data_IF_493140287411
#
_entry.id   IF_493140287411
#
_cell.length_a   1.000
_cell.length_b   1.000
_cell.length_c   1.000
_cell.angle_alpha   90.00
_cell.angle_beta   90.00
_cell.angle_gamma   90.00
#
_symmetry.space_group_name_H-M   'P 1'
#
loop_
_entity.id
_entity.type
_entity.pdbx_description
1 polymer ?
#
# COMPACT_ATOMS: atom_id res chain seq x y z
N UNK A 1 1.88 15.38 -14.08
CA UNK A 1 0.97 14.17 -13.86
C UNK A 1 0.68 13.19 -12.61
N UNK A 2 -0.56 12.49 -12.42
CA UNK A 2 -1.28 12.23 -11.26
C UNK A 2 -0.61 10.73 -11.74
N UNK A 3 -0.39 10.18 -9.70
CA UNK A 3 -0.21 8.77 -9.00
C UNK A 3 -1.14 8.62 -8.60
N UNK A 4 -1.87 7.32 -8.51
CA UNK A 4 -2.46 6.36 -7.53
C UNK A 4 -1.32 5.40 -6.57
N UNK A 5 -1.95 5.05 -5.53
CA UNK A 5 -1.09 3.54 -4.88
C UNK A 5 -2.25 3.32 -4.14
N UNK A 6 -2.33 2.01 -3.50
CA UNK A 6 -3.45 1.24 -3.54
C UNK A 6 -3.08 1.51 -1.80
N UNK A 7 -3.75 0.83 -1.00
CA UNK A 7 -3.39 1.22 0.25
C UNK A 7 -4.37 -0.28 1.02
N UNK A 8 -3.94 -1.02 1.24
CA UNK A 8 -4.56 -2.25 1.69
C UNK A 8 -3.78 -3.42 2.78
N UNK A 9 -4.62 -3.64 3.37
CA UNK A 9 -4.08 -4.70 4.71
C UNK A 9 -4.41 -5.98 4.68
N UNK A 10 -4.00 -6.67 4.89
CA UNK A 10 -4.27 -8.34 5.13
C UNK A 10 -4.17 -8.50 6.51
N UNK A 11 -4.68 -10.33 6.68
CA UNK A 11 -4.19 -10.73 7.92
C UNK A 11 -2.86 -11.56 8.03
N UNK A 12 -2.60 -11.79 9.08
CA UNK A 12 -1.29 -12.13 9.29
C UNK A 12 -1.11 -13.48 9.58
N UNK A 13 -0.76 -14.60 8.91
CA UNK A 13 -0.90 -16.10 9.39
C UNK A 13 -0.20 -16.18 10.30
N UNK A 14 0.80 -15.56 10.97
CA UNK A 14 1.95 -15.96 11.61
C UNK A 14 0.74 -15.81 13.57
N UNK A 15 -0.23 -14.93 13.37
CA UNK A 15 -1.23 -14.91 14.10
C UNK A 15 -2.22 -15.27 14.00
N UNK A 16 -2.66 -15.87 13.43
CA UNK A 16 -3.42 -16.98 13.31
C UNK A 16 -5.03 -16.22 12.23
N UNK A 17 -3.98 -15.01 11.60
CA UNK A 17 -5.06 -14.22 10.59
C UNK A 17 -5.37 -15.02 9.63
N UNK A 18 -6.43 -14.48 8.75
CA UNK A 18 -6.55 -15.06 7.74
C UNK A 18 -5.83 -13.66 6.43
N UNK A 19 -5.07 -14.78 5.83
CA UNK A 19 -4.16 -14.00 4.87
C UNK A 19 -4.81 -13.06 3.61
N UNK A 20 -5.88 -13.63 3.02
CA UNK A 20 -6.79 -13.53 2.03
C UNK A 20 -7.85 -12.41 2.48
N UNK A 21 -8.04 -11.68 3.48
CA UNK A 21 -8.79 -10.78 4.10
C UNK A 21 -8.33 -9.54 4.46
N UNK A 22 -9.00 -8.53 4.19
CA UNK A 22 -8.28 -7.35 5.03
C UNK A 22 -8.31 -6.86 6.70
N UNK A 23 -7.25 -6.89 7.32
CA UNK A 23 -8.01 -6.43 8.77
C UNK A 23 -9.46 -5.87 9.12
N UNK A 24 -10.04 -5.87 9.76
CA UNK A 24 -11.06 -5.65 10.44
C UNK A 24 -10.42 -4.22 10.95
N UNK A 25 -11.37 -3.37 10.78
CA UNK A 25 -11.29 -1.74 10.67
C UNK A 25 -10.17 -1.24 10.12
N UNK A 26 -9.83 -1.79 9.23
CA UNK A 26 -8.74 -1.08 8.12
C UNK A 26 -8.94 -1.21 7.03
N UNK A 27 -9.33 0.62 6.25
CA UNK A 27 -10.41 0.49 5.17
C UNK A 27 -8.77 0.28 4.11
N UNK A 28 -9.39 -0.35 3.27
CA UNK A 28 -8.79 -0.88 1.62
C UNK A 28 -9.13 0.52 0.74
N UNK A 29 -8.03 1.51 0.68
CA UNK A 29 -8.29 3.08 -0.23
C UNK A 29 -7.25 3.36 -1.20
N UNK A 30 -7.67 4.17 -2.36
CA UNK A 30 -6.85 4.65 -3.19
C UNK A 30 -6.24 5.81 -3.21
N UNK A 31 -5.15 6.10 -2.93
CA UNK A 31 -5.48 7.71 -2.37
C UNK A 31 -4.15 8.23 -4.29
N UNK A 32 -4.50 9.30 -4.48
CA UNK A 32 -3.97 10.13 -5.38
C UNK A 32 -2.82 11.26 -4.99
N UNK A 33 -2.05 11.27 -5.83
CA UNK A 33 -0.95 11.58 -5.49
C UNK A 33 -0.33 12.49 -6.69
N UNK A 34 0.77 13.72 -6.55
CA UNK A 34 1.04 14.64 -8.04
C UNK A 34 2.78 13.69 -7.85
N UNK A 35 3.21 12.84 -7.21
CA UNK A 35 4.94 12.50 -6.97
C UNK A 35 4.58 10.99 -6.43
N UNK A 36 5.39 10.35 -6.77
CA UNK A 36 6.42 8.84 -6.24
C UNK A 36 6.47 8.95 -4.66
N UNK A 37 7.06 10.05 -4.32
CA UNK A 37 7.89 10.27 -3.49
C UNK A 37 6.28 10.25 -2.21
N UNK A 38 4.91 11.39 -2.87
CA UNK A 38 3.73 11.62 -1.82
C UNK A 38 3.62 10.14 -1.93
N UNK A 39 3.28 9.34 -2.78
CA UNK A 39 3.12 8.34 -3.03
C UNK A 39 3.60 7.12 -2.05
N UNK A 40 4.83 7.39 -1.24
CA UNK A 40 5.44 6.24 -0.74
C UNK A 40 5.61 7.38 0.94
N UNK A 41 5.10 8.60 0.98
CA UNK A 41 4.59 9.26 2.31
C UNK A 41 3.27 8.78 2.49
N UNK A 42 2.63 8.60 1.73
CA UNK A 42 0.73 8.19 1.64
C UNK A 42 1.16 6.78 2.34
N UNK A 43 1.96 5.61 2.24
CA UNK A 43 2.21 4.45 2.55
C UNK A 43 2.79 4.38 4.02
N UNK A 44 3.81 4.80 4.17
CA UNK A 44 3.88 4.80 5.44
C UNK A 44 3.24 5.53 6.46
N UNK A 45 2.76 6.36 6.13
CA UNK A 45 1.53 7.47 7.40
C UNK A 45 0.00 6.16 7.42
N UNK A 46 0.05 5.67 6.10
CA UNK A 46 -1.41 4.79 6.64
C UNK A 46 -0.91 3.30 7.48
N UNK A 47 0.42 2.62 7.02
CA UNK A 47 0.85 1.87 8.37
C UNK A 47 1.28 2.07 9.35
N UNK A 48 1.74 3.51 9.87
CA UNK A 48 1.62 3.87 10.80
C UNK A 48 0.27 4.02 11.22
N UNK A 49 -0.40 5.04 10.85
CA UNK A 49 -1.62 4.85 11.43
C UNK A 49 -2.74 3.42 11.78
N UNK A 50 -2.94 2.74 11.24
CA UNK A 50 -3.35 1.31 11.68
C UNK A 50 -2.52 0.69 12.17
N UNK A 51 -1.40 0.73 12.86
CA UNK A 51 -0.24 0.41 13.60
C UNK A 51 0.19 -1.45 12.48
N UNK A 52 -0.09 -1.14 11.16
CA UNK A 52 0.38 -2.47 10.29
C UNK A 52 2.13 -2.96 10.80
N UNK A 53 1.97 -4.11 11.14
CA UNK A 53 3.63 -5.05 10.75
C UNK A 53 3.36 -5.36 9.54
N UNK A 54 4.67 -6.27 9.21
CA UNK A 54 5.31 -5.95 7.78
C UNK A 54 4.28 -7.29 7.14
N UNK A 55 3.89 -8.31 7.77
CA UNK A 55 3.06 -9.36 7.23
C UNK A 55 1.56 -8.76 7.07
N UNK A 56 1.33 -7.53 7.42
CA UNK A 56 -0.14 -6.83 7.27
C UNK A 56 -0.62 -5.95 6.08
N UNK A 57 0.54 -5.69 5.49
CA UNK A 57 0.55 -5.27 4.22
C UNK A 57 0.62 -5.53 2.89
N UNK A 58 -0.35 -5.54 2.44
CA UNK A 58 -0.73 -5.79 0.80
C UNK A 58 -1.01 -5.34 0.16
N UNK A 59 -1.33 -3.82 -0.20
CA UNK A 59 -1.34 -3.01 -1.14
C UNK A 59 0.50 -2.39 -1.31
N UNK A 60 0.67 -1.20 -2.24
CA UNK A 60 1.60 -0.41 -2.64
C UNK A 60 1.42 -0.55 -4.21
N UNK A 61 0.70 -1.24 -4.71
CA UNK A 61 0.57 -0.96 -6.32
C UNK A 61 0.34 0.80 -6.68
N UNK A 62 1.39 1.10 -7.40
CA UNK A 62 1.14 2.55 -7.84
C UNK A 62 0.90 2.57 -9.45
N UNK A 63 -0.23 3.22 -9.94
CA UNK A 63 -0.82 3.11 -11.20
C UNK A 63 -0.41 4.91 -11.57
N UNK A 64 0.16 5.47 -12.97
CA UNK A 64 0.01 6.37 -13.88
C UNK A 64 -1.23 6.72 -13.45
N UNK A 65 -1.30 8.19 -14.53
CA UNK A 65 -2.23 9.17 -14.76
C UNK A 65 -2.91 8.59 -15.43
N UNK A 66 -2.68 7.26 -16.67
CA UNK A 66 -3.99 6.50 -17.68
C UNK A 66 -4.47 5.28 -16.93
N UNK A 67 -3.69 4.89 -16.18
CA UNK A 67 -4.13 3.01 -15.07
C UNK A 67 -3.11 2.43 -15.20
N UNK A 68 -1.78 2.68 -15.89
CA UNK A 68 -0.92 1.75 -16.10
C UNK A 68 -0.13 1.00 -14.77
N UNK A 69 -0.07 -0.04 -14.30
CA UNK A 69 0.49 -0.27 -13.17
C UNK A 69 2.09 0.18 -13.13
N UNK A 70 3.07 1.35 -12.74
CA UNK A 70 4.16 1.67 -12.70
C UNK A 70 5.65 0.84 -11.74
N UNK A 71 5.05 0.50 -10.63
CA UNK A 71 5.78 -0.36 -9.62
C UNK A 71 4.47 -0.42 -8.55
N UNK A 72 5.81 -0.97 -7.02
CA UNK A 72 5.19 -1.28 -5.80
C UNK A 72 5.80 -0.54 -4.82
N UNK A 73 5.46 0.07 -3.79
CA UNK A 73 5.99 0.06 -2.55
C UNK A 73 5.66 -0.44 -1.31
N UNK A 74 7.28 -1.27 -1.25
CA UNK A 74 6.98 -1.83 0.13
C UNK A 74 6.92 -1.45 1.48
N UNK A 75 6.65 -2.12 2.60
CA UNK A 75 6.12 -1.80 3.89
C UNK A 75 7.14 -0.83 4.31
N UNK A 76 8.42 -0.79 4.08
CA UNK A 76 9.59 0.20 4.64
C UNK A 76 9.52 1.44 3.85
N UNK A 77 8.50 1.57 2.67
CA UNK A 77 8.55 2.37 2.02
C UNK A 77 9.32 2.93 0.56
N UNK A 78 9.76 1.89 0.31
CA UNK A 78 10.85 1.84 -1.09
C UNK A 78 9.97 1.42 -2.05
N UNK A 79 9.98 2.07 -2.88
CA UNK A 79 9.58 2.23 -4.38
C UNK A 79 10.08 1.56 -5.35
N UNK A 80 9.48 0.52 -5.74
CA UNK A 80 10.42 -0.63 -6.57
C UNK A 80 9.30 -0.63 -8.12
N UNK A 81 9.97 -0.31 -9.39
CA UNK A 81 9.76 -0.24 -10.53
C UNK A 81 9.29 -1.45 -11.20
N UNK A 82 8.50 -1.16 -11.77
CA UNK A 82 8.10 -2.60 -12.67
C UNK A 82 9.03 -2.30 -13.71
N UNK A 83 9.12 -3.93 -14.48
CA UNK A 83 9.87 -3.76 -15.75
C UNK A 83 9.47 -4.34 -17.05
#
# INVERSE_FOLDING_TARGET
MIYSVVLRSCGNPDRGQNPYEPLCGVPTERVYAASIEECQHRVLQYIEEYDLGGGNWAGGEVYDGIGNVIGNISYNGCFWPCE
#
